data_IF_092097590035
#
_entry.id   IF_092097590035
#
_cell.length_a   1.000
_cell.length_b   1.000
_cell.length_c   1.000
_cell.angle_alpha   90.00
_cell.angle_beta   90.00
_cell.angle_gamma   90.00
#
_symmetry.space_group_name_H-M   'P 1'
#
loop_
_entity.id
_entity.type
_entity.pdbx_description
1 polymer ?
#
# COMPACT_ATOMS: atom_id res chain seq x y z
N UNK A 1 9.69 -4.22 -7.33
CA UNK A 1 8.84 -4.25 -5.85
C UNK A 1 8.29 -5.08 -5.29
N UNK A 2 7.03 -5.82 -6.07
CA UNK A 2 6.31 -6.59 -5.50
C UNK A 2 6.73 -7.61 -4.47
N UNK A 3 7.99 -8.30 -5.34
CA UNK A 3 8.88 -9.57 -4.96
C UNK A 3 9.68 -8.90 -4.17
N UNK A 4 10.39 -7.69 -3.92
CA UNK A 4 10.74 -7.09 -2.53
C UNK A 4 10.23 -7.48 -1.61
N UNK A 5 8.90 -6.74 -1.20
CA UNK A 5 8.26 -6.56 -0.74
C UNK A 5 7.65 -8.13 -0.02
N UNK A 6 7.27 -8.77 -0.87
CA UNK A 6 7.53 -9.98 0.24
C UNK A 6 8.35 -11.05 0.46
N UNK A 7 9.37 -11.18 -0.53
CA UNK A 7 10.64 -11.66 0.48
C UNK A 7 10.99 -10.93 1.50
N UNK A 8 10.84 -9.39 1.83
CA UNK A 8 11.03 -9.00 3.35
C UNK A 8 10.11 -9.44 4.48
N UNK A 9 8.48 -9.54 4.07
CA UNK A 9 7.73 -9.94 4.95
C UNK A 9 8.30 -11.47 5.03
N UNK A 10 8.02 -12.58 3.95
CA UNK A 10 8.49 -13.64 4.55
C UNK A 10 9.51 -14.24 5.09
N UNK A 11 11.46 -13.29 4.60
CA UNK A 11 12.34 -13.21 5.60
C UNK A 11 11.92 -12.85 6.75
N UNK A 12 11.19 -11.91 7.59
CA UNK A 12 10.60 -11.52 8.96
C UNK A 12 9.55 -12.89 9.33
N UNK A 13 9.80 -14.10 8.77
CA UNK A 13 8.96 -14.95 9.54
C UNK A 13 7.50 -14.94 8.81
N UNK A 14 6.87 -14.49 8.35
CA UNK A 14 5.46 -14.23 7.66
C UNK A 14 5.21 -15.32 6.67
N UNK A 15 4.24 -15.65 6.39
CA UNK A 15 3.76 -16.51 5.22
C UNK A 15 2.70 -15.74 4.26
N UNK A 16 2.76 -15.03 3.22
CA UNK A 16 2.22 -14.34 2.19
C UNK A 16 1.07 -15.21 1.70
N UNK A 17 -0.21 -15.61 2.11
CA UNK A 17 -0.95 -16.27 1.38
C UNK A 17 -1.99 -16.01 0.82
N UNK A 18 -1.95 -14.77 0.35
CA UNK A 18 -2.40 -13.65 -1.02
C UNK A 18 -2.50 -12.35 -1.06
N UNK A 19 -2.39 -11.69 -2.29
CA UNK A 19 -2.05 -10.34 -2.53
C UNK A 19 -3.37 -9.66 -3.22
N UNK A 20 -3.80 -8.78 -2.97
CA UNK A 20 -4.79 -8.12 -3.76
C UNK A 20 -4.62 -6.50 -4.29
N UNK A 21 -4.59 -6.15 -5.50
CA UNK A 21 -4.25 -4.49 -5.49
C UNK A 21 -5.67 -4.01 -6.16
N UNK A 22 -5.78 -2.89 -5.76
CA UNK A 22 -7.00 -2.10 -5.81
C UNK A 22 -6.51 -0.85 -6.15
N UNK A 23 -7.32 -0.06 -6.67
CA UNK A 23 -7.06 1.39 -6.97
C UNK A 23 -7.88 2.35 -5.93
N UNK A 24 -6.71 3.28 -5.96
CA UNK A 24 -7.12 4.21 -4.41
C UNK A 24 -8.26 5.28 -4.54
N UNK A 25 -8.78 5.37 -5.43
CA UNK A 25 -9.62 6.33 -6.26
C UNK A 25 -10.95 6.15 -6.32
N UNK A 26 -10.95 4.95 -7.25
CA UNK A 26 -12.07 3.75 -7.41
C UNK A 26 -12.59 2.74 -6.74
N UNK A 27 -11.95 2.26 -5.74
CA UNK A 27 -12.05 0.87 -5.20
C UNK A 27 -11.79 -0.13 -5.40
N UNK A 28 -11.35 -0.15 -6.84
CA UNK A 28 -11.78 -1.40 -7.78
C UNK A 28 -10.72 -2.31 -7.40
N UNK A 29 -10.94 -3.39 -7.22
CA UNK A 29 -9.48 -4.59 -7.19
C UNK A 29 -9.24 -4.86 -8.87
N UNK A 30 -7.86 -4.32 -9.28
CA UNK A 30 -7.63 -4.61 -10.65
C UNK A 30 -6.37 -6.40 -10.35
N UNK A 31 -6.08 -6.47 -9.57
CA UNK A 31 -5.00 -8.10 -9.55
C UNK A 31 -5.47 -8.90 -8.16
N UNK A 32 -5.66 -10.09 -7.79
CA UNK A 32 -5.00 -10.67 -6.80
C UNK A 32 -5.15 -11.89 -7.40
N UNK A 33 -3.90 -12.78 -6.16
CA UNK A 33 -3.68 -14.12 -6.08
C UNK A 33 -3.90 -14.09 -4.41
N UNK A 34 -4.07 -15.96 -4.61
CA UNK A 34 -4.15 -16.69 -2.96
C UNK A 34 -3.60 -17.93 -3.07
N UNK A 35 -2.76 -18.58 -2.20
CA UNK A 35 -2.25 -19.86 -2.40
C UNK A 35 -3.20 -21.00 -2.56
N UNK A 36 -2.28 -21.17 -3.94
CA UNK A 36 -3.68 -22.79 -4.95
C UNK A 36 -4.24 -21.98 -5.76
N UNK A 37 -4.41 -20.80 -6.24
CA UNK A 37 -5.42 -19.76 -6.54
C UNK A 37 -4.47 -18.69 -7.64
N UNK A 38 -4.24 -19.41 -8.90
CA UNK A 38 -3.13 -17.97 -9.55
C UNK A 38 -4.24 -17.63 -10.50
N UNK A 39 -3.76 -16.24 -10.49
CA UNK A 39 -4.50 -15.35 -11.53
C UNK A 39 -4.28 -15.78 -12.70
N UNK A 40 -5.30 -15.09 -13.83
CA UNK A 40 -5.34 -15.22 -15.33
C UNK A 40 -4.55 -14.56 -16.14
N UNK A 41 -3.79 -13.62 -15.24
CA UNK A 41 -3.02 -12.68 -15.70
C UNK A 41 -1.69 -11.79 -14.61
N UNK A 42 -0.66 -11.68 -15.37
CA UNK A 42 0.42 -11.75 -14.51
C UNK A 42 0.09 -9.85 -13.69
N UNK A 43 0.26 -9.53 -12.78
CA UNK A 43 0.40 -8.13 -12.17
C UNK A 43 0.44 -7.00 -13.11
N UNK A 44 1.68 -7.37 -13.98
CA UNK A 44 2.22 -5.78 -14.72
C UNK A 44 1.10 -5.86 -15.58
N UNK A 45 0.77 -6.89 -16.36
CA UNK A 45 -0.85 -6.83 -17.53
C UNK A 45 -2.07 -6.19 -17.33
N UNK A 46 -1.93 -6.65 -16.09
CA UNK A 46 -3.86 -6.11 -15.18
C UNK A 46 -3.27 -4.37 -14.72
N UNK A 47 -2.06 -4.12 -14.88
CA UNK A 47 -2.08 -2.56 -13.87
C UNK A 47 -2.09 -1.89 -15.61
N UNK A 48 -1.12 -2.43 -16.65
CA UNK A 48 -1.27 -2.10 -17.56
C UNK A 48 -2.44 -1.81 -18.32
N UNK A 49 -2.98 -2.77 -18.46
CA UNK A 49 -4.70 -3.24 -18.95
C UNK A 49 -5.73 -1.67 -17.97
N UNK A 50 -5.46 -1.78 -16.69
CA UNK A 50 -5.68 -0.77 -15.49
C UNK A 50 -5.55 0.82 -16.16
N UNK A 51 -4.26 0.95 -16.48
CA UNK A 51 -4.02 1.79 -16.68
C UNK A 51 -4.56 2.70 -18.38
N UNK A 52 -5.08 1.46 -18.90
CA UNK A 52 -5.01 2.05 -20.51
C UNK A 52 -6.85 2.25 -20.34
N UNK A 53 -7.31 2.28 -19.34
CA UNK A 53 -9.10 1.94 -19.47
C UNK A 53 -8.76 3.87 -18.12
N UNK A 54 -7.45 3.99 -17.78
CA UNK A 54 -7.94 5.45 -16.94
C UNK A 54 -7.61 6.75 -17.75
N UNK A 55 -9.06 7.39 -17.91
CA UNK A 55 -9.09 8.26 -18.54
C UNK A 55 -9.36 9.40 -17.76
N UNK A 56 -9.26 9.77 -16.06
CA UNK A 56 -9.51 10.64 -16.02
C UNK A 56 -8.97 10.79 -14.28
N UNK A 57 -8.26 12.35 -14.66
CA UNK A 57 -7.25 12.32 -13.25
C UNK A 57 -8.58 12.39 -12.06
N UNK A 58 -7.45 11.55 -11.08
CA UNK A 58 -8.27 11.29 -9.71
C UNK A 58 -8.95 12.20 -8.92
N UNK A 59 -10.37 12.13 -8.74
CA UNK A 59 -11.24 13.18 -8.16
C UNK A 59 -10.92 12.24 -6.28
N UNK A 60 -11.21 13.23 -5.44
CA UNK A 60 -11.52 13.04 -4.20
C UNK A 60 -10.53 12.22 -3.31
N UNK A 61 -10.64 11.69 -2.19
CA UNK A 61 -9.79 11.15 -1.52
C UNK A 61 -9.74 9.99 -1.72
N UNK A 62 -8.38 9.68 -1.66
CA UNK A 62 -7.70 8.37 -1.75
C UNK A 62 -8.17 7.13 -0.93
N UNK A 63 -8.72 7.88 0.51
CA UNK A 63 -9.03 6.82 2.27
C UNK A 63 -10.23 6.30 2.08
N UNK A 64 -11.74 7.06 1.08
CA UNK A 64 -12.64 6.49 0.64
C UNK A 64 -12.82 5.20 0.31
N UNK A 65 -11.61 4.94 -0.78
CA UNK A 65 -11.75 3.80 -1.67
C UNK A 65 -11.21 2.42 -0.74
N UNK A 66 -10.06 3.16 -0.13
CA UNK A 66 -9.40 2.46 0.92
C UNK A 66 -10.37 1.77 1.96
N UNK A 67 -11.26 2.54 2.85
CA UNK A 67 -12.19 2.33 3.70
C UNK A 67 -13.21 1.43 3.60
N UNK A 68 -13.36 1.64 1.78
CA UNK A 68 -14.58 0.65 1.25
C UNK A 68 -14.24 -0.35 0.81
N UNK A 69 -13.16 -0.83 0.10
CA UNK A 69 -12.32 -1.96 0.44
C UNK A 69 -12.56 -2.46 1.79
N UNK A 70 -11.69 -2.24 2.47
CA UNK A 70 -11.15 -2.85 3.74
C UNK A 70 -12.52 -2.84 4.51
N UNK A 71 -13.90 -2.15 4.18
CA UNK A 71 -15.41 -2.76 5.15
C UNK A 71 -15.86 -3.64 4.45
N UNK A 72 -15.27 -4.29 3.26
CA UNK A 72 -15.54 -5.75 2.61
C UNK A 72 -14.61 -6.53 2.28
N UNK A 73 -13.59 -6.63 3.24
CA UNK A 73 -12.17 -7.38 2.47
C UNK A 73 -12.77 -8.62 2.27
N UNK A 74 -13.36 -9.52 2.73
CA UNK A 74 -14.38 -10.70 2.53
C UNK A 74 -14.88 -11.10 1.57
N UNK A 75 -14.81 -10.02 1.21
CA UNK A 75 -16.02 -10.19 -0.23
C UNK A 75 -15.42 -9.53 -1.45
N UNK A 76 -14.12 -9.08 -1.23
CA UNK A 76 -13.05 -8.61 -2.47
C UNK A 76 -12.91 -9.33 -3.44
N UNK A 77 -12.94 -9.15 -5.02
CA UNK A 77 -12.15 -10.29 -5.73
C UNK A 77 -11.62 -9.58 -6.45
N UNK A 78 -10.57 -10.39 -7.81
CA UNK A 78 -10.69 -9.95 -8.63
C UNK A 78 -10.39 -11.40 -9.77
N UNK A 79 -11.06 -11.07 -10.89
CA UNK A 79 -11.13 -11.84 -11.66
C UNK A 79 -11.62 -13.70 -11.53
N UNK A 80 -12.41 -13.92 -10.38
CA UNK A 80 -12.65 -15.21 -9.78
C UNK A 80 -12.12 -15.24 -8.36
N UNK A 81 -10.82 -14.89 -8.33
CA UNK A 81 -10.14 -14.75 -7.04
C UNK A 81 -10.22 -13.93 -5.94
N UNK A 82 -10.91 -14.95 -4.65
CA UNK A 82 -11.16 -13.85 -3.71
C UNK A 82 -10.20 -14.29 -2.37
N UNK A 83 -9.27 -13.23 -2.93
CA UNK A 83 -7.80 -13.31 -1.85
C UNK A 83 -7.76 -13.34 0.01
N UNK A 84 -8.91 -12.67 0.01
CA UNK A 84 -8.92 -12.68 1.81
C UNK A 84 -10.61 -13.70 2.25
N UNK A 85 -10.96 -15.06 1.20
CA UNK A 85 -11.65 -15.59 1.72
C UNK A 85 -11.42 -16.18 3.04
N UNK A 86 -10.23 -16.58 2.95
CA UNK A 86 -9.95 -16.96 4.56
C UNK A 86 -9.23 -15.87 5.65
N UNK A 87 -9.92 -15.72 6.75
CA UNK A 87 -9.32 -14.56 7.57
C UNK A 87 -7.71 -14.10 7.40
N UNK A 88 -7.33 -13.21 7.46
CA UNK A 88 -5.56 -13.09 7.44
C UNK A 88 -5.43 -12.79 8.87
N UNK A 89 -3.92 -13.71 9.43
CA UNK A 89 -3.78 -13.73 10.54
C UNK A 89 -2.86 -12.69 11.11
N UNK A 90 -2.66 -11.74 9.43
CA UNK A 90 -1.86 -10.08 9.65
C UNK A 90 -2.17 -9.47 8.41
N UNK A 91 -2.73 -8.44 8.49
CA UNK A 91 -2.81 -7.70 7.03
C UNK A 91 -1.84 -6.19 7.00
N UNK A 92 -1.62 -6.26 5.85
CA UNK A 92 -0.17 -5.71 5.27
C UNK A 92 -1.11 -4.38 4.29
N UNK A 93 -1.09 -3.59 4.44
CA UNK A 93 -2.00 -2.30 3.75
C UNK A 93 -0.63 -1.50 2.98
N UNK A 94 -0.42 -1.58 1.55
CA UNK A 94 1.17 -0.58 1.11
C UNK A 94 0.32 0.18 0.33
N UNK A 95 0.63 1.18 0.14
CA UNK A 95 0.06 2.49 -0.63
C UNK A 95 1.09 3.17 -1.12
N UNK A 96 0.88 2.75 -2.31
CA UNK A 96 2.06 3.06 -3.87
C UNK A 96 1.63 4.98 -4.26
N UNK A 97 2.19 5.62 -4.48
CA UNK A 97 1.79 6.93 -4.72
C UNK A 97 2.83 7.54 -6.14
N UNK A 98 2.38 7.22 -7.19
CA UNK A 98 3.35 7.78 -7.67
C UNK A 98 3.09 8.87 -8.45
N UNK A 99 2.22 9.90 -8.27
CA UNK A 99 1.97 10.86 -9.15
C UNK A 99 1.24 11.93 -8.02
N UNK A 100 0.29 13.22 -8.53
CA UNK A 100 0.01 14.39 -8.20
C UNK A 100 -1.72 13.90 -7.18
N UNK A 101 -1.78 14.62 -5.90
CA UNK A 101 -2.92 14.70 -5.44
C UNK A 101 -3.52 15.12 -5.48
N UNK A 102 -4.80 14.86 -5.92
CA UNK A 102 -5.80 16.10 -5.99
C UNK A 102 -6.31 16.53 -4.92
N UNK A 103 -6.89 16.27 -3.37
CA UNK A 103 -6.83 17.14 -2.36
C UNK A 103 -6.12 16.42 -1.18
N UNK A 104 -5.72 17.75 -0.12
CA UNK A 104 -5.07 17.19 0.93
C UNK A 104 -5.70 16.65 1.77
N UNK A 105 -4.50 15.51 2.94
CA UNK A 105 -5.20 14.44 4.15
C UNK A 105 -6.58 15.44 4.49
N UNK A 106 -6.50 16.90 4.96
CA UNK A 106 -7.69 17.27 5.96
C UNK A 106 -8.67 16.95 5.53
N UNK A 107 -8.89 16.73 3.56
CA UNK A 107 -10.20 17.09 3.55
C UNK A 107 -10.65 15.33 3.38
N UNK A 108 -10.00 14.55 4.37
CA UNK A 108 -10.16 13.37 3.86
C UNK A 108 -10.53 12.75 5.62
N UNK A 109 -12.26 12.74 5.62
CA UNK A 109 -12.50 12.32 7.27
C UNK A 109 -12.62 11.23 7.82
N UNK A 110 -12.31 10.37 6.90
CA UNK A 110 -12.01 8.92 7.18
C UNK A 110 -10.26 8.63 7.31
N UNK A 111 -9.38 9.11 7.22
CA UNK A 111 -7.97 8.92 7.75
C UNK A 111 -7.83 8.92 8.88
N UNK A 112 -8.21 9.31 10.10
CA UNK A 112 -8.06 8.79 11.39
C UNK A 112 -8.79 7.32 12.08
N UNK A 113 -9.07 7.09 11.07
CA UNK A 113 -10.13 5.69 11.11
C UNK A 113 -8.98 4.74 11.24
N UNK A 114 -7.86 4.96 10.12
CA UNK A 114 -7.05 3.83 9.78
C UNK A 114 -6.16 3.66 10.99
N UNK A 115 -5.93 4.50 12.15
CA UNK A 115 -5.31 4.55 13.16
C UNK A 115 -5.83 4.28 14.38
N UNK A 116 -7.06 4.49 14.26
CA UNK A 116 -8.15 4.00 15.17
C UNK A 116 -8.32 2.64 15.41
N UNK A 117 -9.64 1.78 16.39
CA UNK A 117 -9.94 0.27 15.87
C UNK A 117 -10.03 0.23 14.70
N UNK A 118 -9.84 -1.12 14.14
CA UNK A 118 -9.94 -1.32 12.30
C UNK A 118 -11.39 -1.55 12.58
N UNK A 119 -12.41 -1.82 13.31
CA UNK A 119 -13.75 -1.73 13.14
C UNK A 119 -14.58 -0.59 12.00
N UNK A 120 -13.53 0.71 12.23
CA UNK A 120 -13.94 1.75 11.13
C UNK A 120 -13.97 1.66 10.14
N UNK A 121 -13.09 0.57 9.76
CA UNK A 121 -12.31 0.75 7.95
C UNK A 121 -12.19 -1.04 7.53
N UNK A 122 -11.48 -1.74 8.41
CA UNK A 122 -11.50 -2.97 8.16
C UNK A 122 -12.42 -4.16 8.90
N UNK A 123 -12.99 -4.86 7.73
CA UNK A 123 -13.77 -6.03 8.03
C UNK A 123 -14.10 -7.27 7.47
N UNK A 124 -13.30 -8.24 8.15
CA UNK A 124 -14.16 -9.73 7.60
C UNK A 124 -15.05 -10.35 8.13
N UNK A 125 -15.96 -10.94 7.38
CA UNK A 125 -16.92 -11.63 7.76
C UNK A 125 -18.19 -10.88 9.11
N UNK A 126 -18.14 -9.37 8.87
CA UNK A 126 -18.92 -8.84 10.13
C UNK A 126 -17.75 -8.12 11.05
N UNK A 127 -17.01 -8.94 11.94
CA UNK A 127 -15.89 -8.90 12.13
C UNK A 127 -14.53 -7.83 12.23
N UNK A 128 -14.06 -6.70 13.06
CA UNK A 128 -12.91 -6.17 12.70
C UNK A 128 -11.59 -6.79 12.68
N UNK A 129 -10.89 -6.92 11.73
CA UNK A 129 -9.13 -6.86 11.95
C UNK A 129 -9.11 -6.79 12.92
N UNK A 130 -7.95 -7.27 13.63
CA UNK A 130 -7.28 -6.97 15.17
C UNK A 130 -6.25 -5.81 14.29
N UNK A 131 -6.45 -4.83 15.21
CA UNK A 131 -5.04 -3.60 15.10
C UNK A 131 -3.57 -4.00 15.13
N UNK A 132 -3.34 -4.80 15.94
CA UNK A 132 -2.13 -5.07 16.46
C UNK A 132 -1.69 -6.17 15.09
N UNK A 133 -2.74 -6.99 14.63
CA UNK A 133 -2.35 -7.33 13.36
C UNK A 133 -2.20 -6.79 11.81
N UNK A 134 -2.66 -5.42 12.18
CA UNK A 134 -2.38 -4.65 11.01
C UNK A 134 -1.64 -3.54 10.88
N UNK A 135 -0.69 -3.17 9.90
CA UNK A 135 0.34 -2.17 9.53
C UNK A 135 0.07 -1.91 8.12
N UNK A 136 0.78 -0.25 8.25
CA UNK A 136 0.67 0.33 6.93
C UNK A 136 2.08 0.80 6.22
N UNK A 137 1.89 0.50 4.98
CA UNK A 137 3.69 1.20 4.56
C UNK A 137 2.88 2.17 3.02
N UNK A 138 3.94 3.31 3.11
CA UNK A 138 3.76 4.29 2.31
C UNK A 138 4.49 4.00 1.68
N UNK A 139 4.83 3.57 0.22
CA UNK A 139 5.83 4.00 -0.67
C UNK A 139 5.68 5.18 -1.40
N UNK A 140 6.31 6.12 -1.40
CA UNK A 140 5.53 7.69 -2.17
C UNK A 140 6.56 8.31 -2.43
N UNK A 141 6.38 9.58 -3.22
CA UNK A 141 7.48 10.62 -3.72
C UNK A 141 7.59 11.43 -2.54
N UNK A 142 8.23 12.41 -2.33
CA UNK A 142 8.73 13.34 -1.66
C UNK A 142 7.79 14.29 -1.76
N UNK A 143 6.94 14.48 -1.22
CA UNK A 143 5.91 15.93 -0.84
C UNK A 143 6.73 17.56 -1.16
N UNK A 144 7.81 17.50 -0.04
CA UNK A 144 9.02 18.89 -0.54
C UNK A 144 9.82 19.07 -1.66
N UNK A 145 10.08 17.96 -2.58
CA UNK A 145 10.98 18.17 -3.35
C UNK A 145 10.41 18.52 -5.17
N UNK A 146 11.24 19.31 -5.74
CA UNK A 146 10.99 19.71 -7.26
C UNK A 146 11.80 18.17 -7.64
N UNK A 147 10.42 18.29 -9.14
CA UNK A 147 11.09 17.26 -10.10
C UNK A 147 12.33 16.98 -10.48
N UNK A 148 13.24 18.02 -10.80
CA UNK A 148 14.50 17.43 -10.72
C UNK A 148 15.41 16.95 -9.60
N UNK A 149 14.70 17.46 -8.16
CA UNK A 149 15.65 17.05 -7.03
C UNK A 149 15.21 15.78 -7.17
N UNK A 150 13.55 15.27 -7.76
CA UNK A 150 13.12 13.63 -7.29
C UNK A 150 14.24 13.18 -8.61
N UNK A 151 13.82 13.31 -9.54
CA UNK A 151 14.75 13.20 -10.91
C UNK A 151 16.39 12.21 -10.36
N UNK A 152 16.80 13.73 -9.76
CA UNK A 152 18.61 13.21 -9.30
C UNK A 152 18.60 12.06 -7.85
N UNK A 153 17.67 12.43 -7.46
CA UNK A 153 17.56 11.01 -6.12
C UNK A 153 17.48 9.59 -6.28
N UNK A 154 15.98 9.39 -7.43
CA UNK A 154 16.43 8.83 -7.99
C UNK A 154 17.07 8.07 -8.93
N UNK A 155 17.82 8.75 -9.87
CA UNK A 155 19.03 8.38 -10.80
C UNK A 155 20.04 7.85 -10.40
N UNK A 156 20.24 8.30 -8.59
CA UNK A 156 21.01 7.66 -7.30
C UNK A 156 20.77 6.62 -7.00
N UNK A 157 19.83 6.46 -7.12
CA UNK A 157 19.32 5.09 -5.98
C UNK A 157 19.76 3.66 -7.03
N UNK A 158 20.74 2.60 -6.48
CA UNK A 158 21.38 1.80 -7.34
C UNK A 158 19.75 0.51 -7.37
N UNK A 159 20.20 0.03 -8.89
CA UNK A 159 19.33 -0.79 -9.30
C UNK A 159 17.91 0.04 -9.48
N UNK A 160 17.95 1.18 -9.52
CA UNK A 160 16.36 2.09 -9.89
C UNK A 160 15.91 1.90 -11.52
N UNK A 161 15.27 1.21 -11.98
CA UNK A 161 14.92 0.98 -13.71
C UNK A 161 14.72 2.87 -14.10
N UNK A 162 15.29 3.51 -15.06
CA UNK A 162 15.35 4.78 -15.83
C UNK A 162 14.28 5.02 -15.94
N UNK A 163 13.71 4.09 -16.90
CA UNK A 163 11.68 4.47 -17.33
C UNK A 163 10.52 4.16 -16.58
N UNK A 164 11.39 4.23 -14.90
CA UNK A 164 10.15 4.33 -13.96
C UNK A 164 10.31 5.97 -13.80
N UNK A 165 10.76 6.76 -14.44
CA UNK A 165 10.98 8.38 -13.75
C UNK A 165 9.94 8.81 -14.86
N UNK A 166 9.30 8.06 -16.07
CA UNK A 166 7.90 8.31 -16.78
C UNK A 166 6.86 8.56 -16.22
N UNK A 167 6.54 7.42 -15.08
CA UNK A 167 5.71 7.33 -14.13
C UNK A 167 5.76 8.31 -13.09
N UNK A 168 6.53 9.01 -12.91
CA UNK A 168 6.85 9.68 -11.28
C UNK A 168 6.47 10.86 -11.47
N UNK A 169 5.72 11.42 -10.37
CA UNK A 169 5.72 12.91 -10.08
C UNK A 169 5.59 13.56 -9.15
N UNK A 170 6.40 14.52 -8.62
CA UNK A 170 6.16 14.91 -7.12
C UNK A 170 4.70 15.82 -6.87
N UNK A 171 4.40 15.42 -5.71
CA UNK A 171 2.93 15.98 -5.60
C UNK A 171 3.23 17.24 -4.37
N UNK A 172 2.62 18.41 -4.97
CA UNK A 172 2.86 19.64 -3.93
C UNK A 172 1.85 19.83 -2.85
N UNK A 173 0.93 18.78 -2.96
CA UNK A 173 0.10 18.60 -1.62
C UNK A 173 0.34 17.70 -0.74
N UNK A 174 0.59 17.69 -0.06
CA UNK A 174 0.49 17.23 1.05
C UNK A 174 -0.17 15.94 1.89
N UNK A 175 0.12 14.58 1.34
CA UNK A 175 -1.28 13.60 2.11
C UNK A 175 -0.07 12.31 2.84
N UNK A 176 0.58 11.75 2.34
CA UNK A 176 0.87 10.36 2.79
C UNK A 176 1.80 10.51 4.01
N UNK A 177 2.72 11.53 3.58
CA UNK A 177 3.83 12.09 4.94
C UNK A 177 2.96 12.32 5.81
N UNK A 178 1.90 13.45 6.42
CA UNK A 178 1.17 13.67 6.97
C UNK A 178 0.53 12.30 7.54
N UNK A 179 -0.15 11.84 7.22
CA UNK A 179 -0.89 10.69 7.29
C UNK A 179 -0.25 9.39 8.01
N UNK A 180 0.94 8.63 7.42
CA UNK A 180 1.83 7.87 7.91
C UNK A 180 2.02 8.45 9.52
N UNK A 181 2.77 9.74 9.68
CA UNK A 181 3.05 10.63 11.04
C UNK A 181 1.44 10.55 11.91
N UNK A 182 0.62 10.71 11.60
CA UNK A 182 -0.25 10.17 12.05
C UNK A 182 -0.85 9.23 12.99
N UNK A 183 -0.94 7.89 11.71
CA UNK A 183 -0.75 6.52 12.44
C UNK A 183 0.06 6.23 13.69
N UNK A 184 1.62 7.09 12.85
CA UNK A 184 2.62 6.70 13.74
C UNK A 184 2.56 7.45 15.33
N UNK A 185 1.25 8.25 15.17
CA UNK A 185 1.28 8.92 16.55
C UNK A 185 0.19 8.47 17.39
N UNK A 186 -0.81 7.83 16.40
CA UNK A 186 -2.00 6.71 17.19
C UNK A 186 -1.31 5.61 17.86
N UNK A 187 -0.37 4.54 17.27
CA UNK A 187 0.26 3.63 17.98
C UNK A 187 1.81 3.31 17.11
N UNK A 188 2.71 3.93 17.69
CA UNK A 188 4.04 3.43 17.26
C UNK A 188 4.17 2.50 16.53
N UNK A 189 4.84 2.52 15.50
CA UNK A 189 5.13 1.15 14.11
C UNK A 189 3.81 0.98 13.65
N UNK A 190 2.68 1.83 13.75
CA UNK A 190 1.87 0.85 12.67
C UNK A 190 1.73 1.59 11.02
N UNK A 191 2.82 2.58 10.70
CA UNK A 191 2.73 2.79 9.44
C UNK A 191 4.14 2.96 9.55
N UNK A 192 4.75 3.04 8.42
CA UNK A 192 6.35 3.21 8.35
C UNK A 192 6.47 3.49 6.57
N UNK A 193 6.98 4.87 6.68
CA UNK A 193 7.14 6.01 5.48
C UNK A 193 8.42 5.04 4.26
N UNK A 194 8.43 4.82 3.44
CA UNK A 194 9.12 4.39 2.13
C UNK A 194 9.66 5.20 1.02
N UNK A 195 10.57 6.01 1.16
CA UNK A 195 11.37 6.28 -0.56
C UNK A 195 10.70 5.80 -1.52
N UNK A 196 10.00 6.11 -2.38
CA UNK A 196 9.67 5.32 -3.90
C UNK A 196 10.45 5.27 -4.81
N UNK A 197 12.09 5.84 -4.55
CA UNK A 197 12.50 5.33 -5.45
C UNK A 197 13.35 4.16 -4.91
N UNK A 198 13.40 4.31 -3.24
CA UNK A 198 14.46 3.47 -3.14
C UNK A 198 13.31 1.55 -2.63
N UNK A 199 12.11 2.01 -2.66
CA UNK A 199 11.31 1.23 -3.39
C UNK A 199 11.43 0.38 -4.62
N UNK A 200 11.47 0.58 -5.64
CA UNK A 200 12.00 0.72 -7.08
C UNK A 200 13.25 0.33 -7.02
N UNK A 201 14.03 0.34 -6.39
CA UNK A 201 15.32 0.26 -6.66
C UNK A 201 15.62 -1.51 -5.76
N UNK A 202 17.16 -1.59 -5.68
CA UNK A 202 17.67 -2.66 -5.95
C UNK A 202 18.66 -2.67 -4.41
N UNK A 203 18.17 -3.41 -3.42
CA UNK A 203 17.63 -4.47 -3.05
C UNK A 203 16.26 -4.15 -2.61
N UNK A 204 16.07 -3.29 -2.66
CA UNK A 204 14.62 -2.46 -1.57
C UNK A 204 14.53 -2.27 -0.24
N UNK A 205 13.85 -1.22 -0.14
CA UNK A 205 13.76 -0.88 1.54
C UNK A 205 14.43 -0.97 2.62
N UNK A 206 15.52 -1.15 3.24
CA UNK A 206 15.35 -1.25 4.51
C UNK A 206 14.52 -1.24 5.43
N UNK A 207 13.82 -0.23 6.02
CA UNK A 207 12.82 0.70 6.36
C UNK A 207 11.71 -0.42 6.42
N UNK A 208 11.53 -1.29 5.39
CA UNK A 208 10.19 -2.60 5.33
C UNK A 208 10.70 -3.60 6.07
N UNK A 209 11.84 -3.66 5.35
CA UNK A 209 12.38 -5.10 6.27
C UNK A 209 12.44 -4.99 7.86
N UNK A 210 12.74 -3.81 8.75
CA UNK A 210 12.82 -3.56 9.32
C UNK A 210 11.53 -3.56 9.89
N UNK A 211 10.30 -2.70 9.72
CA UNK A 211 9.17 -2.78 10.11
C UNK A 211 8.56 -4.55 10.22
N UNK A 212 9.10 -5.29 8.62
CA UNK A 212 8.39 -6.84 8.86
C UNK A 212 9.00 -7.27 10.28
N UNK A 213 10.51 -6.99 10.67
CA UNK A 213 10.92 -8.18 11.49
C UNK A 213 10.49 -7.83 13.14
N UNK A 214 10.23 -6.24 12.91
CA UNK A 214 9.87 -5.41 14.18
C UNK A 214 8.44 -6.19 14.51
N UNK A 215 7.76 -6.30 13.45
CA UNK A 215 6.18 -6.46 13.39
C UNK A 215 5.94 -8.19 13.84
N UNK A 216 6.60 -8.84 13.30
CA UNK A 216 6.89 -10.04 13.38
C UNK A 216 6.71 -10.47 15.00
N UNK A 217 7.99 -10.05 15.40
CA UNK A 217 8.50 -10.09 16.46
C UNK A 217 7.68 -9.67 17.65
N UNK A 218 6.63 -8.45 17.68
CA UNK A 218 5.80 -8.16 18.12
C UNK A 218 4.65 -9.45 18.38
N UNK A 219 3.99 -9.80 17.50
CA UNK A 219 2.70 -11.19 17.10
C UNK A 219 3.85 -12.24 18.02
N UNK A 220 4.81 -12.59 17.76
CA UNK A 220 5.05 -13.89 18.38
C UNK A 220 5.26 -13.54 19.59
N UNK A 221 4.74 -12.76 20.72
CA UNK A 221 5.40 -12.97 22.06
C UNK A 221 3.25 -12.00 22.80
N UNK A 222 2.29 -12.43 21.72
CA UNK A 222 1.26 -12.03 22.01
C UNK A 222 0.38 -13.17 22.63
#
# INVERSE_FOLDING_TARGET
MVTHWVDAVNGAGFMVTSVAVGDLYTGGIVWATRLNQNPDSTLADALRFASSLAAAVPQGCSTAALAGIGSRISNVQATGVWPFYIRPGALLVVLVDTGPRPVPLASCPEASSFGATPAGWARFAGGPLDRYATRFAFATTNETESLDQLRARCLGVTGFPPGALDSLEPSAVKFFGPWAQMLVGMQVGLATGIDLCDALGAPGPSAFADMATKWYAYLAHR
#
